data_IF_126033798231
#
_entry.id   IF_126033798231
#
_cell.length_a   1.000
_cell.length_b   1.000
_cell.length_c   1.000
_cell.angle_alpha   90.00
_cell.angle_beta   90.00
_cell.angle_gamma   90.00
#
_symmetry.space_group_name_H-M   'P 1'
#
loop_
_entity.id
_entity.type
_entity.pdbx_description
1 polymer ?
#
# COMPACT_ATOMS: atom_id res chain seq x y z
N UNK A 1 17.42 -6.54 16.43
CA UNK A 1 16.31 -5.70 16.10
C UNK A 1 15.04 -6.10 15.05
N UNK A 2 14.11 -6.66 16.08
CA UNK A 2 12.98 -7.30 14.79
C UNK A 2 12.52 -6.18 14.36
N UNK A 3 12.43 -6.19 13.08
CA UNK A 3 11.85 -5.33 12.61
C UNK A 3 10.19 -5.39 12.83
N UNK A 4 9.57 -4.72 12.88
CA UNK A 4 8.02 -4.67 13.87
C UNK A 4 7.34 -4.94 11.93
N UNK A 5 6.52 -6.03 11.66
CA UNK A 5 5.73 -6.13 10.78
C UNK A 5 5.00 -4.90 10.67
N UNK A 6 4.41 -4.38 9.27
CA UNK A 6 3.80 -3.17 9.32
C UNK A 6 2.43 -3.28 9.72
N UNK A 7 1.94 -4.60 9.81
CA UNK A 7 0.45 -4.48 9.87
C UNK A 7 0.42 -4.86 11.59
N UNK A 8 1.48 -4.50 12.48
CA UNK A 8 1.28 -4.47 13.87
C UNK A 8 1.18 -3.11 14.07
N UNK A 9 1.18 -2.04 13.41
CA UNK A 9 0.93 -0.62 13.58
C UNK A 9 -0.82 -0.13 13.00
N UNK A 10 -1.61 -1.19 12.38
CA UNK A 10 -2.70 -1.07 12.49
C UNK A 10 -3.56 -1.07 13.98
N UNK A 11 -4.52 -0.06 13.73
CA UNK A 11 -4.94 0.19 15.28
C UNK A 11 -4.49 1.35 16.06
N UNK A 12 -2.99 1.84 15.49
CA UNK A 12 -2.58 2.77 16.66
C UNK A 12 -2.95 3.86 16.28
N UNK A 13 -3.23 4.98 17.28
CA UNK A 13 -2.79 6.26 16.70
C UNK A 13 -1.89 7.36 15.90
N UNK A 14 -1.52 8.64 15.61
CA UNK A 14 -0.98 9.10 14.68
C UNK A 14 0.04 9.28 15.74
N UNK A 15 -0.35 9.72 17.28
CA UNK A 15 0.53 10.35 18.40
C UNK A 15 1.30 8.96 18.56
N UNK A 16 0.95 7.07 18.39
CA UNK A 16 1.80 6.07 18.72
C UNK A 16 3.11 5.87 19.06
N UNK A 17 4.04 5.76 20.02
CA UNK A 17 5.13 5.79 20.01
C UNK A 17 5.67 4.47 18.94
N UNK A 18 4.62 3.60 18.92
CA UNK A 18 5.45 2.57 18.17
C UNK A 18 5.32 3.06 16.78
N UNK A 19 4.20 3.73 16.39
CA UNK A 19 4.12 4.25 15.01
C UNK A 19 5.75 5.52 14.08
N UNK A 20 5.52 6.28 15.69
CA UNK A 20 6.76 6.77 15.75
C UNK A 20 8.36 6.37 15.58
N UNK A 21 8.31 5.53 16.03
CA UNK A 21 9.47 4.27 16.62
C UNK A 21 9.59 3.39 15.01
N UNK A 22 9.03 2.81 14.33
CA UNK A 22 8.60 2.94 13.06
C UNK A 22 9.05 3.73 11.70
N UNK A 23 8.45 4.82 11.77
CA UNK A 23 8.96 6.26 10.95
C UNK A 23 10.29 6.52 11.09
N UNK A 24 11.18 6.35 12.53
CA UNK A 24 12.19 6.26 12.66
C UNK A 24 13.19 5.78 11.73
N UNK A 25 12.94 4.40 11.76
CA UNK A 25 13.26 3.85 11.25
C UNK A 25 13.40 3.43 9.69
N UNK A 26 12.80 4.00 9.09
CA UNK A 26 12.43 4.37 7.28
C UNK A 26 13.68 6.02 7.18
N UNK A 27 13.48 7.17 8.12
CA UNK A 27 14.69 7.65 7.94
C UNK A 27 15.03 8.52 9.19
N UNK A 28 15.74 9.53 9.24
CA UNK A 28 15.56 10.20 10.59
C UNK A 28 16.96 11.32 9.59
N UNK A 29 16.39 13.11 9.99
CA UNK A 29 15.15 12.84 10.61
C UNK A 29 13.59 12.19 10.16
N UNK A 30 12.91 11.96 10.82
CA UNK A 30 11.65 11.77 10.01
C UNK A 30 11.07 12.86 9.08
N UNK A 31 10.81 12.80 7.98
CA UNK A 31 10.25 14.24 7.11
C UNK A 31 8.88 13.82 7.65
N UNK A 32 8.22 15.52 7.53
CA UNK A 32 6.69 16.03 8.24
C UNK A 32 5.79 15.09 7.00
N UNK A 33 4.38 14.66 7.29
CA UNK A 33 3.80 13.85 6.27
C UNK A 33 2.64 15.51 5.67
N UNK A 34 2.55 15.44 4.86
CA UNK A 34 1.39 15.88 3.71
C UNK A 34 -0.02 15.74 4.57
N UNK A 35 -0.47 16.33 5.37
CA UNK A 35 -1.87 15.76 5.95
C UNK A 35 -3.36 16.45 5.10
N UNK A 36 -4.12 14.98 4.23
CA UNK A 36 -5.30 15.69 3.99
C UNK A 36 -6.45 14.45 4.55
N UNK A 37 -7.23 15.36 5.56
CA UNK A 37 -8.48 15.30 6.40
C UNK A 37 -9.77 15.33 4.76
N UNK A 38 -10.48 14.55 5.06
CA UNK A 38 -12.24 13.98 5.07
C UNK A 38 -12.65 13.54 5.82
N UNK A 39 -13.92 13.61 6.16
CA UNK A 39 -15.05 13.33 6.95
C UNK A 39 -15.07 11.94 7.86
N UNK A 40 -14.16 10.67 6.83
CA UNK A 40 -14.64 9.64 7.12
C UNK A 40 -12.77 8.89 7.18
N UNK A 41 -11.68 10.00 6.64
CA UNK A 41 -10.43 9.30 6.36
C UNK A 41 -9.70 10.23 6.80
N UNK A 42 -8.20 10.42 7.30
CA UNK A 42 -7.54 11.11 7.24
C UNK A 42 -6.06 10.69 6.62
N UNK A 43 -5.48 10.99 5.67
CA UNK A 43 -4.32 10.70 4.72
C UNK A 43 -3.16 11.36 5.39
N UNK A 44 -1.68 10.26 5.96
CA UNK A 44 -0.54 11.37 6.16
C UNK A 44 0.11 10.47 5.11
N UNK A 45 0.49 11.56 4.07
CA UNK A 45 1.13 11.24 3.01
C UNK A 45 3.32 11.09 3.45
N UNK A 46 3.60 10.49 3.41
CA UNK A 46 5.35 10.63 3.85
C UNK A 46 5.69 10.03 2.37
N UNK A 47 5.83 11.08 1.61
CA UNK A 47 6.18 11.31 -0.10
C UNK A 47 7.48 10.67 -0.40
N UNK A 48 8.37 10.87 0.22
CA UNK A 48 9.94 10.47 0.44
C UNK A 48 9.81 9.15 1.14
N UNK A 49 9.24 8.83 1.68
CA UNK A 49 9.17 7.38 2.44
C UNK A 49 8.85 6.51 1.87
N UNK A 50 7.69 7.41 0.29
CA UNK A 50 7.21 5.89 -0.33
C UNK A 50 5.98 5.27 0.57
N UNK A 51 5.40 5.91 1.17
CA UNK A 51 4.37 5.47 2.37
C UNK A 51 3.10 6.55 2.59
N UNK A 52 1.98 5.91 3.07
CA UNK A 52 0.88 6.65 2.81
C UNK A 52 0.36 5.95 4.18
N UNK A 53 -0.24 6.87 5.07
CA UNK A 53 -0.98 6.01 6.65
C UNK A 53 -2.47 6.44 6.58
N UNK A 54 -3.30 5.68 6.21
CA UNK A 54 -4.77 5.71 6.41
C UNK A 54 -5.42 5.31 7.58
N UNK A 55 -5.96 6.70 8.21
CA UNK A 55 -6.28 7.10 9.60
C UNK A 55 -7.97 7.02 9.64
N UNK A 56 -8.85 6.70 10.01
CA UNK A 56 -10.38 6.48 10.58
C UNK A 56 -10.77 7.20 11.69
N UNK A 57 -11.74 7.95 11.64
CA UNK A 57 -12.17 8.69 12.57
C UNK A 57 -12.86 7.91 13.77
N UNK A 58 -12.75 7.78 14.45
CA UNK A 58 -13.55 6.58 16.03
C UNK A 58 -14.20 7.48 16.81
N UNK A 59 -14.67 6.76 17.55
CA UNK A 59 -15.69 7.48 18.87
C UNK A 59 -17.06 9.04 18.52
N UNK A 60 -17.43 9.17 17.61
CA UNK A 60 -17.78 9.99 16.32
C UNK A 60 -17.04 11.22 15.99
N UNK A 61 -15.80 11.32 16.67
CA UNK A 61 -15.07 12.21 15.71
C UNK A 61 -15.43 12.65 14.22
N UNK A 62 -15.49 14.06 13.85
CA UNK A 62 -15.86 13.99 12.08
C UNK A 62 -14.79 15.05 11.66
N UNK A 63 -13.39 14.96 11.38
CA UNK A 63 -12.57 15.85 10.49
C UNK A 63 -13.30 16.38 9.66
N UNK A 64 -13.23 17.69 8.98
CA UNK A 64 -13.40 18.28 7.77
C UNK A 64 -12.64 18.33 7.25
N UNK A 65 -13.13 18.72 5.75
CA UNK A 65 -11.85 18.70 4.76
C UNK A 65 -10.96 19.62 5.04
N UNK A 66 -9.67 19.64 4.63
CA UNK A 66 -8.69 20.94 5.01
C UNK A 66 -8.03 21.05 6.41
N UNK A 67 -8.98 20.10 7.44
CA UNK A 67 -8.31 20.72 8.86
C UNK A 67 -6.68 20.55 9.06
N UNK A 68 -6.33 21.29 9.92
CA UNK A 68 -4.84 21.10 9.74
C UNK A 68 -4.66 20.10 11.29
N UNK A 69 -3.37 19.99 11.13
CA UNK A 69 -2.86 18.62 11.49
C UNK A 69 -3.15 19.02 13.64
N UNK A 70 -3.34 20.43 13.88
CA UNK A 70 -3.44 20.89 15.24
C UNK A 70 -5.24 20.92 15.15
N UNK A 71 -5.96 20.50 14.61
CA UNK A 71 -7.43 20.64 14.54
C UNK A 71 -8.11 18.87 14.37
N UNK A 72 -7.10 18.06 14.30
CA UNK A 72 -7.02 16.39 14.13
C UNK A 72 -6.61 16.20 15.44
N UNK A 73 -7.97 15.94 16.36
CA UNK A 73 -7.79 15.30 17.28
C UNK A 73 -6.79 13.79 17.62
N UNK A 74 -5.68 13.71 17.48
CA UNK A 74 -5.03 12.50 16.49
C UNK A 74 -5.67 11.13 17.65
N UNK A 75 -6.18 11.21 18.74
CA UNK A 75 -6.17 10.42 19.93
C UNK A 75 -7.78 9.77 19.44
N UNK A 76 -8.36 10.40 18.61
CA UNK A 76 -9.68 10.05 18.18
C UNK A 76 -9.35 9.59 16.72
N UNK A 77 -8.24 9.10 16.38
CA UNK A 77 -7.77 8.65 15.07
C UNK A 77 -7.23 7.32 15.37
N UNK A 78 -7.20 6.25 14.37
CA UNK A 78 -6.49 4.96 14.48
C UNK A 78 -6.30 5.02 13.11
N UNK A 79 -5.02 3.96 12.71
CA UNK A 79 -5.01 3.44 11.69
C UNK A 79 -5.24 2.97 10.88
N UNK A 80 -5.92 2.32 9.92
CA UNK A 80 -7.21 1.56 9.17
C UNK A 80 -6.40 0.79 8.18
N UNK A 81 -5.24 1.86 7.69
CA UNK A 81 -4.96 0.99 6.47
C UNK A 81 -3.55 1.79 5.85
N UNK A 82 -2.34 0.91 5.83
CA UNK A 82 -1.01 1.50 5.01
C UNK A 82 -1.06 1.60 3.11
N UNK A 83 -0.34 2.28 2.70
CA UNK A 83 -0.51 1.85 1.58
C UNK A 83 1.74 2.14 1.57
N UNK A 84 2.03 1.42 0.61
CA UNK A 84 3.89 1.13 0.61
C UNK A 84 3.35 1.43 -1.40
N UNK A 85 4.35 2.37 -1.29
CA UNK A 85 4.61 2.56 -2.74
C UNK A 85 5.71 2.39 -3.41
N UNK A 86 5.85 1.93 -4.76
CA UNK A 86 7.16 0.91 -5.79
C UNK A 86 7.22 1.92 -7.04
N UNK A 87 8.20 2.65 -6.84
CA UNK A 87 8.93 3.66 -7.65
C UNK A 87 9.67 3.18 -8.76
N UNK A 88 9.55 1.90 -9.35
CA UNK A 88 10.62 1.29 -10.49
C UNK A 88 10.17 1.39 -11.73
N UNK A 89 9.59 2.79 -11.86
CA UNK A 89 9.06 3.05 -13.09
C UNK A 89 9.17 4.47 -13.82
N UNK A 90 9.54 4.84 -12.97
CA UNK A 90 10.78 6.41 -13.34
C UNK A 90 11.88 6.48 -14.82
N UNK A 91 12.12 5.48 -14.67
CA UNK A 91 13.17 5.45 -15.48
C UNK A 91 12.97 4.02 -16.88
N UNK A 92 12.82 5.05 -17.97
CA UNK A 92 12.77 4.23 -18.94
C UNK A 92 14.16 3.67 -19.35
N UNK A 93 14.59 2.67 -20.44
CA UNK A 93 15.73 2.79 -20.46
C UNK A 93 16.32 3.84 -21.65
N UNK A 94 15.48 4.56 -22.22
CA UNK A 94 15.68 5.41 -23.02
C UNK A 94 15.96 7.06 -22.91
N UNK A 95 15.60 6.89 -21.56
CA UNK A 95 16.14 8.22 -20.99
C UNK A 95 15.03 8.82 -21.32
N UNK A 96 13.89 8.51 -21.98
CA UNK A 96 13.05 9.90 -21.60
C UNK A 96 11.26 9.32 -20.56
N UNK A 97 11.55 10.13 -19.99
CA UNK A 97 10.50 9.91 -18.35
C UNK A 97 9.44 10.18 -18.98
N UNK A 98 8.90 8.60 -19.00
CA UNK A 98 7.54 8.11 -18.75
C UNK A 98 6.75 9.36 -18.18
N UNK A 99 5.28 9.76 -18.92
CA UNK A 99 5.12 10.76 -18.18
C UNK A 99 4.10 11.15 -16.95
N UNK A 100 4.82 9.97 -15.98
CA UNK A 100 4.05 10.01 -14.78
C UNK A 100 4.97 10.15 -13.93
N UNK A 101 5.66 11.07 -13.21
CA UNK A 101 6.48 11.17 -12.11
C UNK A 101 5.60 10.56 -10.93
N UNK A 102 6.08 9.27 -10.18
CA UNK A 102 5.35 9.07 -9.10
C UNK A 102 6.01 10.36 -8.19
N UNK A 103 4.79 10.86 -7.39
CA UNK A 103 4.81 12.02 -6.33
C UNK A 103 4.99 10.92 -5.28
N UNK A 104 5.36 9.77 -5.16
CA UNK A 104 6.06 9.15 -4.02
C UNK A 104 7.56 8.89 -4.37
N UNK A 105 8.20 8.54 -3.68
CA UNK A 105 9.50 8.00 -3.67
C UNK A 105 9.14 6.63 -3.80
N UNK A 106 10.21 5.41 -4.11
CA UNK A 106 10.24 3.83 -3.70
C UNK A 106 10.23 3.76 -1.78
N UNK A 107 9.55 2.98 -1.92
CA UNK A 107 9.54 2.61 -0.20
C UNK A 107 11.37 2.08 -0.01
N UNK A 108 11.82 2.62 1.09
CA UNK A 108 13.37 2.23 1.81
C UNK A 108 13.58 0.99 1.60
N UNK A 109 12.60 0.19 2.49
CA UNK A 109 13.13 -1.28 2.92
C UNK A 109 12.56 -2.53 1.78
N UNK A 110 13.69 -3.26 1.52
CA UNK A 110 13.34 -4.62 0.73
C UNK A 110 14.49 -5.37 0.95
N UNK A 111 13.49 -6.58 0.79
CA UNK A 111 12.20 -7.45 0.86
C UNK A 111 11.42 -6.48 1.50
N UNK A 112 9.95 -6.47 1.69
CA UNK A 112 9.21 -6.01 2.54
C UNK A 112 8.66 -7.70 3.46
N UNK A 113 8.48 -7.71 4.52
CA UNK A 113 7.80 -8.96 4.89
C UNK A 113 6.39 -8.85 5.19
N UNK A 114 5.40 -9.58 5.04
CA UNK A 114 4.26 -9.65 5.22
C UNK A 114 3.54 -10.64 5.47
N UNK A 115 3.01 -10.69 6.92
CA UNK A 115 2.30 -11.93 7.37
C UNK A 115 1.39 -12.27 7.13
N UNK A 116 0.40 -13.17 6.52
CA UNK A 116 -0.74 -13.93 5.99
C UNK A 116 -1.11 -14.91 6.39
N UNK A 117 -2.63 -15.61 6.00
CA UNK A 117 -2.83 -16.69 6.63
C UNK A 117 -2.08 -17.85 6.27
N UNK A 118 -2.15 -19.01 6.79
CA UNK A 118 -1.66 -19.88 6.94
C UNK A 118 -1.92 -21.15 5.50
N UNK A 119 -3.30 -20.37 4.82
CA UNK A 119 -4.25 -21.07 4.52
C UNK A 119 -4.80 -20.10 3.19
N UNK A 120 -4.78 -20.38 1.84
CA UNK A 120 -5.57 -20.19 1.31
C UNK A 120 -7.13 -19.68 1.06
N UNK A 121 -7.74 -19.33 0.55
CA UNK A 121 -9.19 -19.51 0.36
C UNK A 121 -9.69 -20.53 0.08
N UNK A 122 -9.04 -21.51 -0.89
CA UNK A 122 -9.31 -23.08 -1.08
C UNK A 122 -8.81 -23.74 0.14
N UNK A 123 -8.65 -23.66 1.24
CA UNK A 123 -7.84 -24.51 2.33
C UNK A 123 -6.45 -24.90 1.86
N UNK A 124 -6.12 -24.49 0.97
CA UNK A 124 -4.76 -24.76 0.53
C UNK A 124 -3.53 -24.39 1.57
N UNK A 125 -2.79 -25.48 2.49
CA UNK A 125 -1.52 -24.78 2.96
C UNK A 125 -0.64 -23.59 2.08
N UNK A 126 0.21 -22.91 2.67
CA UNK A 126 1.15 -21.66 2.05
C UNK A 126 1.85 -21.40 3.62
N UNK A 127 2.87 -20.30 2.88
CA UNK A 127 3.77 -19.77 3.90
C UNK A 127 2.84 -18.82 4.66
N UNK A 128 3.29 -18.72 6.11
CA UNK A 128 2.24 -17.74 6.79
C UNK A 128 3.00 -16.17 6.88
N UNK A 129 3.69 -15.87 6.07
CA UNK A 129 4.87 -15.20 5.27
C UNK A 129 5.16 -14.66 3.85
N UNK A 130 4.83 -13.73 3.26
CA UNK A 130 5.34 -14.09 1.83
C UNK A 130 6.92 -12.59 1.62
N UNK A 131 7.50 -12.41 1.41
CA UNK A 131 8.88 -11.89 1.26
C UNK A 131 8.79 -11.16 -0.03
N UNK A 132 8.50 -9.82 -0.26
CA UNK A 132 7.81 -9.15 -1.25
C UNK A 132 9.03 -7.77 -1.62
N UNK A 133 9.78 -8.47 -3.15
CA UNK A 133 10.98 -8.12 -3.84
C UNK A 133 10.38 -6.73 -4.47
N UNK A 134 11.13 -5.80 -4.68
CA UNK A 134 11.01 -4.43 -5.56
C UNK A 134 10.36 -5.41 -6.90
N UNK A 135 10.70 -6.09 -7.50
CA UNK A 135 10.26 -7.01 -8.68
C UNK A 135 9.55 -7.71 -8.78
N UNK A 136 8.89 -7.35 -7.56
CA UNK A 136 8.01 -9.16 -7.65
C UNK A 136 6.56 -8.93 -8.65
N UNK A 137 6.33 -9.74 -9.41
CA UNK A 137 5.34 -9.37 -10.70
C UNK A 137 3.70 -9.79 -10.21
N UNK A 138 2.74 -9.86 -10.68
CA UNK A 138 1.10 -10.41 -10.42
C UNK A 138 1.28 -12.05 -10.55
N UNK A 139 2.16 -13.23 -11.53
CA UNK A 139 2.31 -14.39 -11.02
C UNK A 139 2.98 -14.54 -9.68
N UNK A 140 4.02 -14.37 -9.46
CA UNK A 140 4.77 -14.49 -8.41
C UNK A 140 3.85 -14.09 -7.10
N UNK A 141 3.05 -12.78 -6.82
CA UNK A 141 2.04 -12.68 -5.91
C UNK A 141 0.86 -14.15 -5.86
N UNK A 142 0.53 -14.34 -7.20
CA UNK A 142 -0.38 -15.37 -7.55
C UNK A 142 0.29 -16.77 -6.58
N UNK A 143 0.99 -17.17 -7.21
CA UNK A 143 1.94 -18.20 -6.37
C UNK A 143 2.00 -18.12 -4.96
N UNK A 144 2.53 -17.45 -4.49
CA UNK A 144 2.63 -17.04 -2.95
C UNK A 144 1.37 -17.17 -2.34
N UNK A 145 0.18 -16.63 -3.22
CA UNK A 145 -1.02 -16.31 -2.05
C UNK A 145 -2.17 -17.03 -2.19
N UNK A 146 -2.07 -17.41 -3.45
CA UNK A 146 -3.50 -18.33 -4.24
C UNK A 146 -4.15 -17.26 -5.13
N UNK A 147 -5.41 -17.62 -5.50
CA UNK A 147 -6.00 -16.83 -6.14
C UNK A 147 -6.97 -15.21 -5.19
N UNK A 148 -6.70 -14.57 -5.61
CA UNK A 148 -7.53 -13.10 -5.13
C UNK A 148 -8.98 -13.22 -5.12
N UNK A 149 -9.60 -12.77 -3.70
CA UNK A 149 -10.98 -12.71 -3.64
C UNK A 149 -11.44 -11.51 -4.56
N UNK A 150 -10.73 -10.51 -5.28
CA UNK A 150 -11.11 -9.76 -5.69
C UNK A 150 -9.70 -8.93 -6.93
N UNK A 151 -10.92 -8.16 -7.74
CA UNK A 151 -9.65 -7.81 -8.75
C UNK A 151 -10.57 -6.46 -9.85
N UNK A 152 -9.72 -5.87 -9.83
CA UNK A 152 -10.36 -4.85 -10.77
C UNK A 152 -9.16 -3.54 -11.97
N UNK A 153 -9.87 -2.93 -12.49
CA UNK A 153 -8.94 -1.89 -13.27
C UNK A 153 -8.08 -2.29 -14.83
N UNK A 154 -7.40 -1.80 -14.99
CA UNK A 154 -7.17 -2.20 -16.16
C UNK A 154 -7.81 -1.87 -17.77
N UNK A 155 -9.12 -0.95 -17.46
CA UNK A 155 -10.33 -0.59 -18.26
C UNK A 155 -10.08 0.98 -18.53
N UNK A 156 -9.71 1.60 -19.65
CA UNK A 156 -9.32 2.69 -20.44
C UNK A 156 -8.51 2.93 -20.76
N UNK A 157 -8.14 3.89 -21.88
CA UNK A 157 -6.80 4.23 -22.51
C UNK A 157 -5.64 4.25 -21.60
N UNK A 158 -4.76 4.11 -22.43
CA UNK A 158 -3.56 3.70 -21.92
C UNK A 158 -3.13 5.19 -21.16
N UNK A 159 -3.39 5.96 -21.76
CA UNK A 159 -2.96 7.05 -21.16
C UNK A 159 -3.37 7.88 -19.54
N UNK A 160 -4.58 7.17 -19.16
CA UNK A 160 -5.63 7.44 -18.44
C UNK A 160 -5.63 6.51 -17.06
N UNK A 161 -5.91 5.14 -17.54
CA UNK A 161 -6.69 3.85 -16.66
C UNK A 161 -5.60 3.87 -15.58
N UNK A 162 -6.32 3.17 -14.68
CA UNK A 162 -5.46 2.68 -13.38
C UNK A 162 -5.43 1.61 -13.45
N UNK A 163 -3.83 0.84 -13.16
CA UNK A 163 -3.41 -0.30 -12.99
C UNK A 163 -4.37 -0.90 -12.67
N UNK A 164 -4.28 -2.74 -13.42
CA UNK A 164 -5.31 -3.43 -12.57
C UNK A 164 -4.89 -3.51 -11.12
N UNK A 165 -5.40 -4.32 -10.54
CA UNK A 165 -5.42 -4.48 -9.33
C UNK A 165 -5.95 -5.76 -8.65
N UNK A 166 -5.40 -6.84 -7.53
CA UNK A 166 -5.99 -7.90 -7.10
C UNK A 166 -5.96 -7.58 -5.82
N UNK A 167 -7.09 -8.42 -4.52
CA UNK A 167 -7.03 -7.99 -3.46
C UNK A 167 -7.38 -9.59 -2.80
N UNK A 168 -6.20 -9.67 -1.52
CA UNK A 168 -6.64 -11.09 -0.77
C UNK A 168 -7.42 -10.58 0.42
N UNK A 169 -8.54 -10.60 0.32
CA UNK A 169 -9.35 -9.68 1.88
C UNK A 169 -9.05 -10.64 2.75
N UNK A 170 -9.01 -11.98 2.78
CA UNK A 170 -8.65 -12.52 4.41
C UNK A 170 -7.29 -12.23 4.89
N UNK A 171 -6.42 -11.75 3.85
CA UNK A 171 -4.87 -11.53 4.41
C UNK A 171 -5.18 -9.69 5.02
N UNK A 172 -6.20 -9.12 4.03
CA UNK A 172 -5.83 -7.35 4.18
C UNK A 172 -5.12 -6.66 3.16
N UNK A 173 -4.81 -7.85 2.66
CA UNK A 173 -3.88 -7.31 1.31
C UNK A 173 -4.41 -7.12 0.13
N UNK A 174 -3.86 -5.66 -1.00
CA UNK A 174 -4.46 -5.38 -2.39
C UNK A 174 -2.90 -4.85 -2.98
N UNK A 175 -2.65 -5.44 -3.78
CA UNK A 175 -2.01 -4.93 -4.79
C UNK A 175 -1.63 -4.29 -5.66
N UNK A 176 -1.85 -3.25 -6.80
CA UNK A 176 -1.77 -2.11 -7.79
C UNK A 176 -0.67 -2.75 -8.27
N UNK A 177 -0.93 -3.00 -9.84
CA UNK A 177 0.36 -3.35 -10.55
C UNK A 177 0.65 -2.38 -11.66
N UNK A 178 1.71 -1.64 -11.66
CA UNK A 178 2.39 -0.75 -12.66
C UNK A 178 2.86 -0.89 -14.09
N UNK A 179 2.97 -0.27 -14.72
CA UNK A 179 3.98 0.06 -15.88
C UNK A 179 2.56 0.07 -17.42
N UNK A 180 3.14 -0.46 -18.26
CA UNK A 180 2.66 -0.69 -19.96
C UNK A 180 1.58 -2.22 -19.98
N UNK A 181 2.48 -2.62 -19.00
CA UNK A 181 1.91 -4.34 -19.09
C UNK A 181 0.73 -4.24 -17.78
N UNK A 182 0.31 -3.26 -17.28
CA UNK A 182 -1.15 -3.53 -16.19
C UNK A 182 -2.35 -2.56 -16.64
N UNK A 183 -2.17 -2.08 -17.78
CA UNK A 183 -2.95 -1.20 -18.50
C UNK A 183 -3.43 -1.25 -19.85
N UNK A 184 -4.70 -0.56 -20.16
CA UNK A 184 -4.84 -0.94 -21.43
C UNK A 184 -5.78 -1.96 -22.00
N UNK A 185 -5.70 -2.38 -23.43
CA UNK A 185 -6.67 -3.38 -23.65
C UNK A 185 -5.42 -4.53 -22.94
N UNK A 186 -6.16 -5.90 -23.14
CA UNK A 186 -5.48 -7.18 -22.87
C UNK A 186 -4.19 -7.10 -21.32
N UNK A 187 -4.86 -6.49 -20.23
CA UNK A 187 -4.29 -5.87 -19.51
C UNK A 187 -3.93 -7.06 -18.54
N UNK A 188 -4.88 -8.17 -18.43
CA UNK A 188 -5.47 -9.21 -17.54
C UNK A 188 -4.61 -10.25 -18.09
N UNK A 189 -3.86 -10.17 -19.29
CA UNK A 189 -3.57 -11.54 -19.62
C UNK A 189 -1.74 -10.77 -20.08
N UNK A 190 -1.52 -9.94 -19.87
CA UNK A 190 0.07 -9.58 -20.00
C UNK A 190 0.49 -9.10 -18.09
N UNK A 191 -0.54 -8.65 -17.29
CA UNK A 191 -0.18 -8.31 -15.60
C UNK A 191 0.07 -9.57 -14.99
N UNK A 192 0.30 -10.38 -15.37
CA UNK A 192 1.59 -11.40 -14.52
C UNK A 192 2.89 -11.42 -14.65
N UNK A 193 3.01 -10.60 -15.53
CA UNK A 193 4.82 -9.64 -15.65
C UNK A 193 4.95 -8.54 -15.34
N UNK A 194 3.73 -8.12 -14.79
CA UNK A 194 3.68 -6.43 -14.06
C UNK A 194 4.29 -6.45 -12.75
N UNK A 195 5.08 -5.54 -12.72
CA UNK A 195 5.72 -5.50 -11.15
C UNK A 195 4.40 -4.85 -10.35
N UNK A 196 4.37 -5.01 -9.06
CA UNK A 196 4.01 -3.98 -8.10
C UNK A 196 3.90 -2.80 -8.24
N UNK A 197 3.26 -1.56 -7.69
CA UNK A 197 3.51 -0.59 -8.05
C UNK A 197 3.12 0.11 -6.75
N UNK A 198 1.43 -0.43 -6.30
CA UNK A 198 1.57 -0.04 -4.77
C UNK A 198 0.83 -1.37 -3.70
N UNK A 199 1.31 -1.32 -2.91
CA UNK A 199 0.80 -2.32 -1.75
C UNK A 199 -0.20 -1.81 -0.61
N UNK A 200 -1.36 -1.99 -0.77
CA UNK A 200 -2.16 -1.72 0.37
C UNK A 200 -2.03 -2.74 1.75
N UNK A 201 -1.82 -2.49 2.56
CA UNK A 201 -2.30 -3.04 3.95
C UNK A 201 -3.73 -2.68 4.89
N UNK A 202 -4.54 -3.25 4.78
CA UNK A 202 -5.75 -2.76 5.76
C UNK A 202 -6.73 -4.15 6.66
N UNK A 203 -6.56 -3.07 7.99
CA UNK A 203 -7.58 -4.42 8.83
C UNK A 203 -8.30 -5.51 8.43
N UNK A 204 -8.21 -6.33 8.22
CA UNK A 204 -9.07 -8.32 7.87
C UNK A 204 -10.08 -8.07 8.28
N UNK A 205 -11.50 -7.36 7.99
CA UNK A 205 -12.56 -7.67 8.51
C UNK A 205 -12.84 -9.49 8.14
N UNK A 206 -12.01 -9.94 9.11
CA UNK A 206 -12.46 -11.60 9.24
C UNK A 206 -13.89 -11.80 10.17
N UNK A 207 -14.75 -11.68 9.60
CA UNK A 207 -16.29 -12.50 10.25
C UNK A 207 -15.77 -13.79 10.43
#
# INVERSE_FOLDING_TARGET
MTTSDIRDLLGHSPCSPDLAAYLSTLSSPVPTPDVKSYPDAVYFNYYSLGLSLLFIPIKGHRPKSGDSPRDLQDAHLVLDGVDIYNDVFAVKPDGKTGSQSSTYSPYPVTPIALTVTPETKEGTPRSPAVSVTRNMTGKEFVTALGEPDRKGGGSGPSSGSIGIWVEWTRDGLMVEFGGDDSRGPQAWERGKDAPWRVISIFSSKAK
#
